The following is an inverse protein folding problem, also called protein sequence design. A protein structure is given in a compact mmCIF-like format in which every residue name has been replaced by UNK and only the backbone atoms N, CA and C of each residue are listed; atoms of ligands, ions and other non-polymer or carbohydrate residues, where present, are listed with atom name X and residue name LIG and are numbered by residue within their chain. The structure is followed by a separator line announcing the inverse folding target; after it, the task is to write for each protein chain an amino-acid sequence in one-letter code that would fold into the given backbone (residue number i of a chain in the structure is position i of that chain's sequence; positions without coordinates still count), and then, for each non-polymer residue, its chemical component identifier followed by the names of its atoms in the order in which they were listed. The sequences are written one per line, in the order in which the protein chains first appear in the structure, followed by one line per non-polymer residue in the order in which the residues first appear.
data_IF_886341934610
#
_entry.id   IF_886341934610
#
_cell.length_a   1.000
_cell.length_b   1.000
_cell.length_c   1.000
_cell.angle_alpha   90.00
_cell.angle_beta   90.00
_cell.angle_gamma   90.00
#
_symmetry.space_group_name_H-M   'P 1'
#
loop_
_entity.id
_entity.type
_entity.pdbx_description
1 polymer ?
#
# COMPACT_ATOMS: atom_id res chain seq x y z
N UNK A 1 8.16 16.21 -16.47
CA UNK A 1 8.64 15.26 -16.10
C UNK A 1 10.11 15.43 -15.72
N UNK A 2 10.71 16.65 -16.49
CA UNK A 2 12.10 17.03 -15.59
C UNK A 2 12.33 17.56 -14.48
N UNK A 3 11.18 17.72 -13.84
CA UNK A 3 11.14 19.05 -12.81
C UNK A 3 10.80 18.15 -11.10
N UNK A 4 10.73 17.03 -11.50
CA UNK A 4 10.35 16.02 -10.52
C UNK A 4 11.63 15.18 -9.69
N UNK A 5 12.54 15.23 -10.40
CA UNK A 5 13.88 14.39 -10.81
C UNK A 5 15.00 15.34 -10.12
N UNK A 6 14.63 16.54 -10.14
CA UNK A 6 15.34 17.82 -9.99
C UNK A 6 15.41 18.04 -8.44
N UNK A 7 14.37 17.61 -7.74
CA UNK A 7 14.26 17.95 -5.89
C UNK A 7 14.21 16.54 -4.96
N UNK A 8 14.67 15.44 -5.74
CA UNK A 8 14.97 14.36 -5.35
C UNK A 8 16.49 14.05 -5.29
N UNK A 9 16.57 13.85 -3.73
CA UNK A 9 18.21 13.42 -3.29
C UNK A 9 18.43 12.32 -2.84
N UNK A 10 19.98 11.97 -2.99
CA UNK A 10 20.33 10.68 -2.50
C UNK A 10 20.43 10.85 -1.16
N UNK A 11 20.02 9.71 -0.56
CA UNK A 11 20.41 9.55 0.92
C UNK A 11 21.75 8.90 1.48
N UNK A 12 22.08 9.04 2.86
CA UNK A 12 23.01 8.14 2.80
C UNK A 12 22.64 6.85 3.08
N UNK A 13 23.30 6.61 2.03
CA UNK A 13 23.37 4.68 1.70
C UNK A 13 23.16 3.60 3.36
N UNK A 14 21.95 2.64 3.40
CA UNK A 14 21.18 2.03 4.14
C UNK A 14 21.10 2.65 5.44
N UNK A 15 20.82 4.53 5.84
CA UNK A 15 20.47 5.14 6.78
C UNK A 15 18.51 4.99 7.01
N UNK A 16 18.34 5.05 5.84
CA UNK A 16 16.85 4.68 5.69
C UNK A 16 16.46 3.62 5.53
N UNK A 17 15.26 2.42 5.96
CA UNK A 17 14.84 1.42 5.29
C UNK A 17 13.14 1.83 4.52
N UNK A 18 13.17 0.90 3.59
CA UNK A 18 11.95 1.08 2.95
C UNK A 18 11.40 -0.53 3.27
N UNK A 19 9.91 -0.57 3.74
CA UNK A 19 9.49 -1.69 3.78
C UNK A 19 8.62 -1.79 2.50
N UNK A 20 8.76 -2.88 2.06
CA UNK A 20 7.67 -3.01 0.76
C UNK A 20 6.43 -3.79 1.21
N UNK A 21 5.27 -4.23 0.88
CA UNK A 21 4.13 -4.81 1.41
C UNK A 21 3.37 -4.67 0.07
N UNK A 22 3.06 -5.65 -0.37
CA UNK A 22 2.50 -6.14 -1.42
C UNK A 22 1.09 -6.27 -1.45
N UNK A 23 0.13 -7.08 -2.55
CA UNK A 23 -1.63 -7.07 -2.00
C UNK A 23 -1.81 -8.37 -2.39
N UNK A 24 -3.23 -8.69 -2.26
CA UNK A 24 -3.65 -9.97 -2.07
C UNK A 24 -4.08 -10.62 -3.69
N UNK A 25 -3.38 -11.81 -3.35
CA UNK A 25 -2.83 -12.75 -4.36
C UNK A 25 -1.81 -12.34 -4.96
N UNK A 26 -1.10 -11.85 -4.70
CA UNK A 26 0.35 -11.25 -4.99
C UNK A 26 1.29 -12.08 -4.53
N UNK A 27 2.87 -11.85 -4.88
CA UNK A 27 3.98 -11.78 -4.40
C UNK A 27 4.89 -10.14 -4.05
N UNK A 28 5.85 -10.74 -3.19
CA UNK A 28 7.22 -10.37 -3.30
C UNK A 28 7.53 -9.45 -4.66
N UNK A 29 7.03 -10.31 -5.67
CA UNK A 29 7.92 -9.92 -7.02
C UNK A 29 7.45 -9.26 -7.49
N UNK A 30 6.15 -8.62 -7.17
CA UNK A 30 5.57 -7.62 -7.86
C UNK A 30 5.88 -6.13 -7.65
N UNK A 31 6.71 -6.07 -6.32
CA UNK A 31 7.03 -5.16 -5.79
C UNK A 31 8.67 -5.11 -6.45
N UNK A 32 9.27 -5.53 -6.83
CA UNK A 32 10.53 -5.76 -6.93
C UNK A 32 10.94 -4.31 -7.76
N UNK A 33 10.10 -3.99 -8.99
CA UNK A 33 11.02 -2.74 -9.46
C UNK A 33 10.51 -1.50 -8.79
N UNK A 34 9.81 -1.54 -8.00
CA UNK A 34 9.66 -0.48 -6.99
C UNK A 34 10.70 -0.03 -6.00
N UNK A 35 11.22 -1.54 -5.60
CA UNK A 35 12.47 -1.94 -4.45
C UNK A 35 13.76 -0.95 -5.32
N UNK A 36 14.09 -1.28 -6.55
CA UNK A 36 15.18 -1.54 -7.15
C UNK A 36 15.53 -0.24 -7.35
N UNK A 37 14.43 0.65 -8.00
CA UNK A 37 14.33 2.10 -7.97
C UNK A 37 14.46 2.89 -6.92
N UNK A 38 13.86 2.82 -5.77
CA UNK A 38 14.38 2.93 -4.02
C UNK A 38 15.48 3.15 -3.78
N UNK A 39 16.09 1.51 -3.92
CA UNK A 39 17.68 1.12 -3.69
C UNK A 39 18.33 2.35 -4.66
N UNK A 40 18.00 2.43 -5.29
CA UNK A 40 19.26 3.37 -6.16
C UNK A 40 19.43 5.12 -5.90
N UNK A 41 18.36 5.33 -4.78
CA UNK A 41 18.13 6.68 -4.03
C UNK A 41 18.88 6.73 -2.63
N UNK A 42 19.69 5.18 -2.58
CA UNK A 42 19.93 4.96 -1.41
C UNK A 42 19.60 4.29 0.09
N UNK A 43 18.44 4.05 -0.34
CA UNK A 43 17.90 3.16 0.59
C UNK A 43 17.77 1.55 0.82
N UNK A 44 17.70 1.08 2.08
CA UNK A 44 17.75 -0.42 2.23
C UNK A 44 16.39 -0.75 2.06
N UNK A 45 16.17 -1.83 0.89
CA UNK A 45 14.88 -2.19 0.59
C UNK A 45 14.48 -3.36 1.76
N UNK A 46 13.62 -4.03 2.32
CA UNK A 46 13.06 -4.99 2.65
C UNK A 46 11.76 -5.45 1.84
N UNK A 47 11.50 -6.35 0.89
CA UNK A 47 10.42 -7.05 0.18
C UNK A 47 10.20 -7.59 1.05
N UNK A 48 9.35 -7.67 1.56
CA UNK A 48 8.21 -8.70 2.59
C UNK A 48 7.70 -9.61 1.78
N UNK A 49 7.55 -11.09 1.22
CA UNK A 49 7.01 -11.80 0.82
C UNK A 49 5.98 -12.57 2.11
N UNK A 50 4.86 -12.40 1.93
CA UNK A 50 3.54 -13.45 2.71
C UNK A 50 2.26 -14.19 2.00
N UNK A 51 2.30 -15.13 2.25
CA UNK A 51 0.93 -16.06 2.04
C UNK A 51 -0.38 -14.90 1.87
N UNK A 52 -0.32 -14.03 1.18
CA UNK A 52 -1.73 -13.13 1.32
C UNK A 52 -3.12 -13.26 0.95
N UNK A 53 -3.27 -15.26 0.66
CA UNK A 53 -4.96 -15.58 0.63
C UNK A 53 -5.07 -16.73 2.13
N UNK A 54 -3.93 -17.12 2.99
CA UNK A 54 -3.87 -17.89 3.82
C UNK A 54 -4.31 -17.83 5.11
N UNK A 55 -4.29 -16.51 5.70
CA UNK A 55 -4.63 -16.05 6.96
C UNK A 55 -5.82 -14.36 6.52
N UNK A 56 -6.14 -14.28 8.14
CA UNK A 56 -6.68 -12.92 8.01
C UNK A 56 -5.70 -11.82 7.91
N UNK A 57 -6.34 -10.65 8.00
CA UNK A 57 -5.55 -9.24 7.82
C UNK A 57 -4.58 -9.07 9.12
N UNK A 58 -4.91 -9.69 10.24
CA UNK A 58 -4.00 -9.30 11.75
C UNK A 58 -3.25 -10.11 11.94
N UNK A 59 -3.37 -11.50 11.41
CA UNK A 59 -2.31 -12.52 11.10
C UNK A 59 -1.00 -12.19 10.41
N UNK A 60 -1.52 -11.29 8.82
CA UNK A 60 -0.59 -11.54 8.12
C UNK A 60 -0.37 -10.27 8.36
N UNK A 61 -0.38 -9.41 8.98
CA UNK A 61 0.08 -7.71 9.38
C UNK A 61 1.39 -7.94 10.60
N UNK A 62 1.32 -8.84 12.01
CA UNK A 62 1.61 -9.13 12.67
C UNK A 62 2.79 -10.16 12.07
N UNK A 63 2.59 -11.18 10.98
CA UNK A 63 3.46 -11.85 10.59
C UNK A 63 4.57 -11.57 9.75
N UNK A 64 3.95 -10.46 8.71
CA UNK A 64 4.86 -9.97 7.74
C UNK A 64 5.56 -8.92 7.78
N UNK A 65 5.21 -7.92 8.84
CA UNK A 65 5.80 -6.75 9.54
C UNK A 65 6.60 -6.90 10.76
N UNK A 66 6.11 -7.41 11.61
CA UNK A 66 6.97 -7.68 12.82
C UNK A 66 8.62 -8.28 12.25
N UNK A 67 8.36 -9.97 12.12
CA UNK A 67 10.02 -9.83 11.03
C UNK A 67 10.65 -9.27 10.37
N UNK A 68 9.89 -8.67 9.48
CA UNK A 68 11.21 -6.95 9.02
C UNK A 68 11.34 -6.24 9.39
N UNK A 69 10.60 -5.50 10.73
CA UNK A 69 10.87 -4.86 11.38
C UNK A 69 12.32 -5.27 12.38
N UNK A 70 12.42 -6.51 12.55
CA UNK A 70 13.54 -7.33 13.46
C UNK A 70 15.05 -6.79 12.51
N UNK A 71 14.37 -7.12 11.09
CA UNK A 71 16.12 -6.91 10.04
C UNK A 71 16.14 -4.79 10.15
N UNK A 72 16.03 -4.02 10.95
CA UNK A 72 15.98 -2.65 11.20
C UNK A 72 16.75 -2.14 12.42
N UNK A 73 17.17 -3.48 13.21
CA UNK A 73 17.59 -3.09 15.27
C UNK A 73 18.94 -2.30 14.53
N UNK A 74 19.40 -1.83 13.44
CA UNK A 74 20.80 -1.43 13.66
C UNK A 74 20.64 -0.23 13.91
N UNK A 75 21.31 0.46 15.07
CA UNK A 75 21.66 2.04 15.31
C UNK A 75 21.66 3.01 14.10
N UNK A 76 22.30 2.72 13.07
CA UNK A 76 22.69 3.24 11.97
C UNK A 76 21.23 3.74 11.04
N UNK A 77 20.10 3.11 11.58
CA UNK A 77 19.15 3.04 10.94
C UNK A 77 18.09 4.03 11.88
N UNK A 78 18.25 5.00 10.75
CA UNK A 78 17.72 6.42 11.41
C UNK A 78 16.03 6.36 10.98
N UNK A 79 15.36 5.94 9.95
CA UNK A 79 14.06 6.25 9.41
C UNK A 79 13.06 4.46 8.81
N UNK A 80 12.32 4.42 9.29
CA UNK A 80 11.78 3.23 8.37
C UNK A 80 10.63 3.61 7.75
N UNK A 81 10.12 3.57 6.59
CA UNK A 81 9.46 4.02 5.79
C UNK A 81 8.32 2.73 5.19
N UNK A 82 7.18 2.83 4.66
CA UNK A 82 6.57 1.95 4.12
C UNK A 82 6.49 2.15 2.76
N UNK A 83 6.03 1.58 1.75
CA UNK A 83 5.43 1.67 0.46
C UNK A 83 4.71 -0.18 0.15
N UNK A 84 3.41 0.59 0.11
CA UNK A 84 2.52 -0.93 0.18
C UNK A 84 1.73 -0.54 -0.90
N UNK A 85 1.03 -1.71 -1.28
CA UNK A 85 -0.05 -1.95 -2.79
C UNK A 85 -1.34 -2.75 -2.03
N UNK A 86 -2.30 -2.20 -2.25
CA UNK A 86 -3.74 -2.27 -1.73
C UNK A 86 -3.80 -3.06 -0.81
N UNK A 87 -4.25 -4.21 -0.51
CA UNK A 87 -4.24 -5.02 1.04
C UNK A 87 -3.30 -4.18 1.56
N UNK A 88 -1.61 -4.57 1.42
CA UNK A 88 -0.50 -4.13 1.95
C UNK A 88 -0.33 -3.04 2.31
N UNK A 89 -1.35 -1.62 2.28
CA UNK A 89 -1.65 -0.92 3.11
C UNK A 89 -2.89 -0.80 4.49
N UNK A 90 -3.80 -1.64 3.69
CA UNK A 90 -4.77 -2.44 4.99
C UNK A 90 -3.58 -2.93 6.50
N UNK A 91 -3.13 -3.68 5.59
CA UNK A 91 -1.59 -4.52 6.80
C UNK A 91 -1.16 -3.56 7.70
N UNK A 92 -0.69 -2.42 7.33
CA UNK A 92 0.65 -1.59 8.01
C UNK A 92 -0.58 -0.82 8.85
N UNK A 93 -2.08 -0.44 8.21
CA UNK A 93 -3.37 0.42 9.67
C UNK A 93 -3.04 -0.55 10.59
N UNK A 94 -3.19 -1.67 10.01
CA UNK A 94 -4.02 -2.50 10.83
C UNK A 94 -2.54 -2.42 12.27
N UNK A 95 -1.24 -2.89 11.64
CA UNK A 95 -0.45 -2.99 12.99
C UNK A 95 0.28 -2.16 13.18
N UNK A 96 -0.02 -0.88 12.59
CA UNK A 96 0.25 0.83 13.56
C UNK A 96 -1.05 1.30 14.75
N UNK A 97 -2.36 0.42 14.77
CA UNK A 97 -3.29 0.31 15.56
C UNK A 97 -3.02 -0.38 17.02
N UNK A 98 -1.92 -1.48 16.70
CA UNK A 98 -2.02 -2.15 17.79
C UNK A 98 -0.82 -2.46 18.17
N UNK A 99 0.42 -1.35 17.69
CA UNK A 99 1.86 -1.95 17.71
C UNK A 99 2.41 -0.34 17.22
N UNK A 100 3.96 -0.19 17.91
CA UNK A 100 4.23 1.06 17.94
C UNK A 100 5.46 1.08 16.95
N UNK A 101 5.94 1.91 15.81
CA UNK A 101 7.15 1.64 15.32
C UNK A 101 8.19 2.90 15.48
N UNK A 102 8.95 2.88 16.51
CA UNK A 102 10.32 3.92 16.95
C UNK A 102 10.19 4.87 16.23
N UNK A 103 10.97 4.27 15.11
CA UNK A 103 11.34 4.98 13.84
C UNK A 103 10.73 4.82 12.62
N UNK A 104 9.22 5.28 13.03
CA UNK A 104 8.49 5.31 12.05
C UNK A 104 8.82 6.96 10.92
N UNK A 105 8.87 6.49 9.73
CA UNK A 105 8.81 7.38 8.71
C UNK A 105 7.95 7.80 8.23
N UNK A 106 7.45 7.58 7.11
CA UNK A 106 6.21 7.82 6.34
C UNK A 106 5.73 6.47 5.41
N UNK A 107 4.32 6.63 5.23
CA UNK A 107 4.06 5.58 4.89
C UNK A 107 3.17 6.12 3.31
N UNK A 108 3.87 5.39 2.47
CA UNK A 108 3.11 5.48 0.89
C UNK A 108 1.90 4.52 0.81
N UNK A 109 1.22 4.54 0.57
CA UNK A 109 -0.34 3.78 0.34
C UNK A 109 -0.21 3.64 -1.24
N UNK A 110 -0.62 3.08 -2.21
CA UNK A 110 -1.19 2.16 -3.92
C UNK A 110 -2.02 2.09 -3.66
N UNK A 111 -2.83 2.02 -3.91
CA UNK A 111 -4.56 1.86 -4.43
C UNK A 111 -4.82 1.08 -2.68
N UNK A 112 -4.91 1.54 -1.88
CA UNK A 112 -5.28 1.24 -0.68
C UNK A 112 -6.90 1.05 -0.88
N UNK A 113 -7.79 -0.13 -0.12
CA UNK A 113 -9.50 -0.10 -0.20
C UNK A 113 -9.17 -0.05 1.07
N UNK A 114 -8.82 1.66 1.65
CA UNK A 114 -8.84 2.09 3.06
C UNK A 114 -10.17 2.46 3.51
N UNK A 115 -11.37 2.17 2.68
CA UNK A 115 -12.79 2.41 3.19
C UNK A 115 -13.84 1.16 2.81
N UNK A 116 -13.06 0.27 2.35
CA UNK A 116 -13.11 -1.15 1.29
C UNK A 116 -13.18 -1.24 0.02
N UNK A 117 -13.78 -2.44 -0.42
CA UNK A 117 -13.77 -2.75 -2.12
C UNK A 117 -15.08 -3.07 -2.29
N UNK A 118 -15.58 -2.53 -3.20
CA UNK A 118 -17.13 -2.82 -4.07
C UNK A 118 -17.03 -3.92 -4.79
N UNK A 119 -15.61 -4.53 -5.32
CA UNK A 119 -15.43 -5.85 -5.90
C UNK A 119 -16.13 -6.65 -4.61
N UNK A 120 -15.17 -7.11 -3.70
CA UNK A 120 -15.75 -7.56 -2.65
C UNK A 120 -16.83 -7.78 -1.94
N UNK A 121 -17.58 -6.82 -1.86
CA UNK A 121 -19.37 -6.84 -1.67
C UNK A 121 -20.36 -7.53 -2.57
N UNK A 122 -19.86 -7.43 -4.07
CA UNK A 122 -20.50 -7.85 -4.80
C UNK A 122 -20.20 -9.11 -5.36
N UNK A 123 -19.33 -9.66 -5.04
CA UNK A 123 -18.91 -10.98 -5.12
C UNK A 123 -18.30 -11.88 -4.30
N UNK A 124 -18.61 -11.26 -2.78
CA UNK A 124 -18.26 -12.10 -1.66
C UNK A 124 -20.27 -13.17 -2.18
N UNK A 125 -19.84 -14.36 -1.14
CA UNK A 125 -20.65 -15.25 -1.55
C UNK A 125 -20.28 -16.19 -2.71
N UNK A 126 -19.90 -16.24 -3.84
CA UNK A 126 -19.21 -16.42 -5.16
C UNK A 126 -18.17 -17.59 -4.59
N UNK A 127 -18.56 -19.23 -4.70
CA UNK A 127 -17.22 -20.28 -3.80
C UNK A 127 -16.24 -19.68 -4.44
N UNK A 128 -16.16 -19.51 -5.71
CA UNK A 128 -14.83 -19.37 -6.66
C UNK A 128 -13.78 -18.35 -5.58
N UNK A 129 -14.51 -17.66 -6.13
CA UNK A 129 -14.10 -15.69 -5.48
C UNK A 129 -13.34 -15.83 -3.60
N UNK A 130 -14.45 -16.58 -2.73
CA UNK A 130 -13.92 -16.69 -1.60
C UNK A 130 -12.97 -17.80 -1.85
N UNK A 131 -12.35 -18.65 -2.33
CA UNK A 131 -11.24 -19.49 -2.27
C UNK A 131 -10.36 -18.93 -2.92
N UNK A 132 -10.68 -17.95 -3.89
CA UNK A 132 -9.14 -16.94 -4.37
C UNK A 132 -8.24 -16.17 -3.58
N UNK A 133 -9.44 -15.23 -2.96
CA UNK A 133 -9.05 -14.37 -1.93
C UNK A 133 -9.14 -14.16 -0.50
N UNK A 134 -9.36 -15.55 -0.19
CA UNK A 134 -9.43 -16.64 1.11
C UNK A 134 -9.91 -15.47 2.21
N UNK A 135 -9.29 -15.75 3.86
CA UNK A 135 -9.83 -15.11 4.89
C UNK A 135 -9.08 -13.37 4.68
N UNK A 136 -8.49 -12.76 4.29
CA UNK A 136 -8.25 -11.51 4.23
C UNK A 136 -8.63 -10.98 3.31
N UNK A 137 -9.33 -11.18 1.86
CA UNK A 137 -10.19 -10.76 1.05
C UNK A 137 -11.46 -10.25 1.38
N UNK A 138 -12.18 -11.46 2.58
CA UNK A 138 -13.27 -11.78 2.55
C UNK A 138 -13.40 -10.25 3.49
N UNK A 139 -12.18 -10.10 4.48
CA UNK A 139 -12.70 -8.61 5.37
C UNK A 139 -12.26 -7.04 4.98
N UNK A 140 -12.54 -7.21 3.69
CA UNK A 140 -11.90 -5.63 2.52
C UNK A 140 -13.40 -5.07 2.17
N UNK A 141 -14.53 -5.84 2.81
CA UNK A 141 -15.91 -5.45 2.40
C UNK A 141 -16.07 -3.69 2.50
N UNK A 142 -16.90 -3.24 1.78
CA UNK A 142 -17.43 -1.96 2.11
C UNK A 142 -18.33 -1.43 3.44
N UNK A 143 -18.85 -2.51 4.01
CA UNK A 143 -19.74 -2.19 5.23
C UNK A 143 -18.73 -1.86 6.12
N UNK A 144 -19.46 -0.85 7.17
CA UNK A 144 -18.97 -0.33 8.20
C UNK A 144 -18.14 -1.29 9.33
N UNK A 145 -18.60 -2.65 9.65
CA UNK A 145 -17.66 -3.22 10.66
C UNK A 145 -16.69 -3.75 9.80
N UNK A 146 -16.55 -3.86 8.16
CA UNK A 146 -15.08 -4.16 7.39
C UNK A 146 -14.58 -3.53 7.77
N UNK A 147 -12.91 -4.87 8.41
CA UNK A 147 -11.83 -4.04 8.59
C UNK A 147 -11.15 -3.25 8.20
N UNK A 148 -11.07 -2.99 6.91
CA UNK A 148 -10.44 -1.07 6.58
C UNK A 148 -11.34 0.37 7.21
N UNK A 149 -12.85 0.02 7.69
CA UNK A 149 -13.56 1.26 8.25
C UNK A 149 -14.09 1.00 9.64
N UNK A 150 -13.13 -0.38 10.28
CA UNK A 150 -13.31 -0.01 11.77
C UNK A 150 -11.83 0.47 12.04
N UNK A 151 -10.95 0.54 11.02
CA UNK A 151 -9.55 0.85 11.56
C UNK A 151 -9.14 2.56 12.16
N UNK A 152 -10.56 2.83 11.10
CA UNK A 152 -10.66 4.62 11.20
C UNK A 152 -9.76 5.49 10.98
N UNK A 153 -9.52 6.79 11.35
CA UNK A 153 -8.39 7.67 10.89
C UNK A 153 -6.59 6.65 10.91
N UNK A 154 -6.14 7.51 9.94
CA UNK A 154 -4.51 7.60 10.69
C UNK A 154 -4.06 8.59 11.57
N UNK A 155 -3.72 7.92 11.63
CA UNK A 155 -2.33 9.43 13.15
C UNK A 155 -1.11 9.18 12.78
N UNK A 156 -0.56 8.77 11.35
CA UNK A 156 1.00 8.80 11.16
C UNK A 156 0.87 9.03 9.87
N UNK A 157 2.28 9.53 9.17
CA UNK A 157 2.38 10.48 8.13
C UNK A 157 2.13 9.06 6.94
N UNK A 158 0.90 9.39 5.76
CA UNK A 158 0.79 8.88 5.03
C UNK A 158 0.04 9.81 4.08
N UNK A 159 0.90 9.19 2.72
CA UNK A 159 0.25 9.67 1.36
C UNK A 159 -0.07 8.28 0.41
N UNK A 160 -1.18 8.70 -0.47
CA UNK A 160 -2.47 7.81 -1.38
C UNK A 160 -2.36 8.14 -2.16
N UNK A 161 -1.66 7.05 -3.11
CA UNK A 161 -2.14 7.60 -4.72
C UNK A 161 -2.80 6.46 -5.08
N UNK A 162 -3.81 6.79 -5.73
CA UNK A 162 -4.62 6.11 -6.39
C UNK A 162 -5.10 6.23 -7.97
N UNK A 163 -5.36 5.11 -8.27
CA UNK A 163 -5.53 4.61 -9.56
C UNK A 163 -7.10 5.30 -10.22
N UNK A 164 -7.07 5.95 -11.83
CA UNK A 164 -8.24 5.78 -12.81
C UNK A 164 -8.32 5.18 -13.39
N UNK A 165 -7.41 4.51 -13.88
CA UNK A 165 -7.55 3.58 -15.28
C UNK A 165 -8.27 2.24 -14.66
N UNK A 166 -8.89 1.33 -15.59
CA UNK A 166 -9.04 0.13 -15.51
C UNK A 166 -8.73 -0.39 -16.60
N UNK A 167 -8.23 -2.02 -16.23
CA UNK A 167 -8.11 -3.03 -17.35
C UNK A 167 -8.90 -3.95 -17.79
N UNK A 168 -10.53 -3.74 -17.14
CA UNK A 168 -11.59 -4.44 -17.20
C UNK A 168 -12.68 -3.52 -17.03
N UNK A 169 -13.20 -3.28 -18.30
CA UNK A 169 -14.24 -2.43 -18.58
C UNK A 169 -15.58 -2.84 -17.59
N UNK A 170 -15.98 -4.40 -18.05
CA UNK A 170 -16.51 -4.83 -17.50
C UNK A 170 -16.86 -4.73 -15.49
N UNK A 171 -15.97 -4.91 -15.15
CA UNK A 171 -15.75 -4.95 -13.59
C UNK A 171 -15.16 -3.32 -13.71
N UNK A 172 -15.21 -2.38 -14.04
CA UNK A 172 -15.19 -0.43 -13.79
C UNK A 172 -16.70 -0.59 -13.41
N UNK A 173 -17.86 -1.77 -14.31
CA UNK A 173 -19.44 -1.51 -14.39
C UNK A 173 -19.60 -1.80 -12.85
N UNK A 174 -19.14 -2.30 -12.33
CA UNK A 174 -19.68 -2.83 -10.64
C UNK A 174 -19.11 -1.46 -9.54
N UNK A 175 -18.73 -0.48 -10.08
CA UNK A 175 -18.30 0.65 -8.68
C UNK A 175 -19.16 1.98 -10.14
N UNK A 176 -19.76 2.82 -8.80
CA UNK A 176 -20.34 3.90 -9.04
C UNK A 176 -19.55 5.28 -9.01
N UNK A 177 -18.14 5.07 -8.58
CA UNK A 177 -17.61 5.81 -9.02
C UNK A 177 -16.29 5.88 -9.70
N UNK A 178 -15.28 7.13 -10.44
CA UNK A 178 -14.03 6.64 -10.98
C UNK A 178 -13.32 5.77 -10.09
N UNK A 179 -12.70 4.47 -11.06
CA UNK A 179 -11.53 3.54 -9.96
C UNK A 179 -10.73 3.25 -10.90
N UNK A 180 -9.92 1.98 -10.24
CA UNK A 180 -8.60 1.74 -11.03
C UNK A 180 -9.10 0.18 -11.39
N UNK A 181 -10.54 -0.29 -11.44
CA UNK A 181 -10.82 -1.85 -11.71
C UNK A 181 -10.74 -2.82 -10.13
N UNK A 182 -10.16 -2.22 -9.12
CA UNK A 182 -10.58 -2.85 -8.00
C UNK A 182 -10.95 -2.02 -6.70
N UNK A 183 -10.58 -0.60 -6.88
CA UNK A 183 -10.80 0.38 -5.80
C UNK A 183 -11.51 1.17 -6.59
N UNK A 184 -12.28 2.09 -5.53
CA UNK A 184 -12.81 3.61 -6.09
C UNK A 184 -12.05 4.79 -5.81
N UNK A 185 -11.39 5.08 -6.32
CA UNK A 185 -10.83 7.07 -6.39
C UNK A 185 -11.58 7.30 -4.53
N UNK A 186 -12.57 7.26 -4.21
CA UNK A 186 -12.96 7.53 -3.44
C UNK A 186 -12.87 7.15 -1.82
N UNK A 187 -12.65 5.75 -2.92
CA UNK A 187 -12.38 4.67 -1.37
C UNK A 187 -11.00 4.32 -0.89
N UNK A 188 -10.07 5.15 -1.83
CA UNK A 188 -8.98 4.70 -1.54
C UNK A 188 -8.54 5.94 -0.34
N UNK A 189 -9.18 6.98 -0.01
CA UNK A 189 -8.78 7.59 0.43
C UNK A 189 -9.48 7.36 2.40
N UNK A 190 -8.49 8.22 3.25
CA UNK A 190 -8.19 7.94 4.64
C UNK A 190 -8.31 9.22 5.26
N UNK A 191 -9.31 9.49 6.75
CA UNK A 191 -9.38 11.03 6.97
C UNK A 191 -7.55 10.53 8.05
N UNK A 192 -7.09 11.73 8.01
CA UNK A 192 -5.80 12.52 8.87
C UNK A 192 -4.56 11.90 7.92
N UNK A 193 -4.70 11.15 6.30
CA UNK A 193 -3.86 11.38 5.70
C UNK A 193 -3.45 12.59 5.02
N UNK A 194 -2.23 12.39 4.82
CA UNK A 194 -1.53 13.86 4.72
C UNK A 194 -1.52 14.52 3.00
N UNK A 195 -1.66 13.73 2.32
CA UNK A 195 -1.70 13.98 0.84
C UNK A 195 -2.67 13.13 -0.04
N UNK A 196 -2.88 13.13 -1.18
CA UNK A 196 -3.93 12.32 -1.71
C UNK A 196 -3.38 12.74 -3.51
N UNK A 197 -3.23 11.55 -4.55
CA UNK A 197 -3.29 12.16 -5.85
C UNK A 197 -3.41 10.94 -6.43
N UNK A 198 -4.24 11.61 -7.51
CA UNK A 198 -4.87 10.47 -8.79
C UNK A 198 -3.83 10.58 -9.79
N UNK A 199 -3.57 8.80 -10.35
CA UNK A 199 -3.20 8.55 -11.44
C UNK A 199 -3.52 8.07 -12.51
N UNK A 200 -3.24 8.01 -13.81
CA UNK A 200 -3.70 7.39 -14.83
C UNK A 200 -3.42 5.92 -15.22
N UNK A 201 -3.47 5.48 -13.86
CA UNK A 201 -2.82 3.63 -14.26
C UNK A 201 -4.18 2.86 -13.45
N UNK A 202 -4.26 1.69 -13.85
CA UNK A 202 -4.45 0.69 -12.95
C UNK A 202 -3.95 0.15 -11.70
N UNK A 203 -5.01 -0.95 -11.13
CA UNK A 203 -4.50 -1.20 -9.62
C UNK A 203 -3.21 -2.78 -9.97
N UNK A 204 -3.74 -3.00 -10.99
CA UNK A 204 -2.71 -4.42 -11.16
C UNK A 204 -1.33 -4.12 -11.36
N UNK A 205 -1.38 -3.15 -11.91
CA UNK A 205 0.35 -2.15 -12.77
C UNK A 205 0.69 -1.42 -12.22
N UNK A 206 0.25 -0.22 -11.42
CA UNK A 206 0.47 1.13 -10.68
C UNK A 206 1.70 0.55 -9.45
N UNK A 207 2.05 -0.52 -8.98
CA UNK A 207 3.15 -0.69 -8.54
C UNK A 207 4.38 -0.85 -9.72
N UNK A 208 4.44 -0.55 -10.59
CA UNK A 208 5.66 -1.15 -11.52
C UNK A 208 5.50 0.12 -12.52
N UNK A 209 5.15 1.13 -12.07
CA UNK A 209 4.97 2.53 -12.90
C UNK A 209 5.50 3.27 -12.23
N UNK A 210 6.92 3.89 -13.23
CA UNK A 210 8.11 4.68 -12.60
C UNK A 210 7.58 6.04 -11.98
N UNK A 211 6.42 6.05 -12.16
CA UNK A 211 6.29 7.84 -12.45
C UNK A 211 5.47 7.74 -11.09
N UNK A 212 4.56 6.55 -10.76
CA UNK A 212 4.13 5.90 -9.54
C UNK A 212 5.57 6.19 -8.09
N UNK A 213 6.12 5.31 -8.59
CA UNK A 213 7.30 5.36 -7.78
C UNK A 213 8.17 6.21 -7.74
N UNK A 214 8.23 7.22 -8.49
CA UNK A 214 8.91 8.68 -8.43
C UNK A 214 7.83 9.57 -7.30
N UNK A 215 6.40 9.81 -7.61
CA UNK A 215 5.64 10.23 -6.54
C UNK A 215 5.69 9.58 -5.37
N UNK A 216 5.83 8.06 -5.03
CA UNK A 216 6.19 7.89 -3.65
C UNK A 216 7.45 8.10 -2.85
N UNK A 217 8.47 8.05 -3.64
CA UNK A 217 9.81 8.33 -3.11
C UNK A 217 9.76 10.37 -3.08
N UNK A 218 9.14 10.84 -3.69
CA UNK A 218 8.96 12.31 -3.44
C UNK A 218 8.21 12.85 -2.42
N UNK A 219 7.43 11.96 -1.98
CA UNK A 219 6.66 11.50 -0.66
C UNK A 219 7.27 11.59 0.54
N UNK A 220 7.93 9.96 0.54
CA UNK A 220 9.10 9.36 1.80
C UNK A 220 10.19 10.87 2.23
N UNK A 221 10.48 11.60 0.66
CA UNK A 221 11.44 12.48 1.25
C UNK A 221 10.93 13.47 1.62
N UNK A 222 10.02 14.15 0.84
CA UNK A 222 9.48 15.60 1.51
C UNK A 222 8.21 15.91 2.13
N UNK A 223 6.64 14.77 2.20
CA UNK A 223 5.68 14.99 2.87
C UNK A 223 4.89 15.28 2.29
N UNK A 224 4.71 15.58 0.76
CA UNK A 224 3.66 15.80 0.02
C UNK A 224 4.61 14.98 -1.46
N UNK A 225 3.32 14.76 -1.91
CA UNK A 225 3.31 14.37 -3.51
C UNK A 225 3.55 15.77 -4.85
N UNK A 226 4.16 15.55 -5.86
CA UNK A 226 4.71 16.75 -6.58
C UNK A 226 3.41 16.58 -7.91
#
# INVERSE_FOLDING_TARGET
MNNLKSKLTNITQGSEVIILLHGLARTSRCMDKAGKLLAAYGYKIINVGYPSRKYNIETLALNAIAPALKQCTSKDIIKIHFLTHSMGGILIRYYLSTQLIDKLGRVVMLAPPNQGSEVVDKLTGWPVFNVINGPAGLQMGTDKNSLPNMLGPVNFPTGIIAGDKTVNPLLSQLFPDTNDGKVSVRRAQVQGMKDFIVMPYSHTFMMQREAVIEQALHFIQLGYFA
#
